data_IF_836971232643
#
_entry.id   IF_836971232643
#
_cell.length_a   1.000
_cell.length_b   1.000
_cell.length_c   1.000
_cell.angle_alpha   90.00
_cell.angle_beta   90.00
_cell.angle_gamma   90.00
#
_symmetry.space_group_name_H-M   'P 1'
#
loop_
_entity.id
_entity.type
_entity.pdbx_description
1 polymer ?
#
# COMPACT_ATOMS: atom_id res chain seq x y z
N UNK A 1 1.31 -10.58 -43.60
CA UNK A 1 2.28 -11.48 -44.29
C UNK A 1 3.51 -11.07 -43.29
N UNK A 2 4.55 -11.96 -42.37
CA UNK A 2 3.94 -13.08 -42.10
C UNK A 2 4.93 -13.18 -40.87
N UNK A 3 4.05 -14.27 -39.92
CA UNK A 3 4.52 -15.15 -38.88
C UNK A 3 6.09 -15.05 -38.51
N UNK A 4 6.16 -14.62 -37.01
CA UNK A 4 6.58 -15.21 -35.96
C UNK A 4 6.57 -14.68 -34.59
N UNK A 5 5.21 -15.53 -33.59
CA UNK A 5 5.01 -15.13 -32.38
C UNK A 5 4.80 -15.96 -32.17
N UNK A 6 5.38 -17.04 -32.11
CA UNK A 6 4.98 -18.91 -31.58
C UNK A 6 4.73 -18.92 -29.74
N UNK A 7 3.83 -18.67 -29.59
CA UNK A 7 3.36 -18.95 -27.57
C UNK A 7 4.50 -19.36 -27.03
N UNK A 8 5.04 -18.81 -25.91
CA UNK A 8 5.28 -19.45 -24.43
C UNK A 8 3.96 -18.50 -23.44
N UNK A 9 3.02 -19.81 -23.21
CA UNK A 9 2.42 -19.87 -22.03
C UNK A 9 1.06 -18.82 -22.67
N UNK A 10 -0.24 -19.65 -22.44
CA UNK A 10 -1.29 -18.67 -22.19
C UNK A 10 -1.34 -17.73 -20.87
N UNK A 11 -1.08 -16.68 -21.17
CA UNK A 11 -1.57 -15.27 -20.78
C UNK A 11 -2.85 -15.50 -19.89
N UNK A 12 -2.94 -15.93 -18.55
CA UNK A 12 -4.44 -15.91 -17.90
C UNK A 12 -4.55 -14.31 -17.64
N UNK A 13 -5.53 -13.29 -18.02
CA UNK A 13 -6.23 -12.35 -18.34
C UNK A 13 -7.28 -12.62 -17.50
N UNK A 14 -7.18 -11.62 -16.47
CA UNK A 14 -8.34 -11.79 -14.92
C UNK A 14 -8.46 -10.31 -14.88
N UNK A 15 -7.71 -9.51 -15.31
CA UNK A 15 -8.31 -8.21 -15.28
C UNK A 15 -8.74 -7.20 -14.17
N UNK A 16 -7.36 -8.54 -12.72
CA UNK A 16 -8.17 -7.54 -11.29
C UNK A 16 -7.26 -6.55 -11.25
N UNK A 17 -6.64 -6.02 -11.41
CA UNK A 17 -5.57 -4.74 -11.08
C UNK A 17 -5.70 -4.00 -12.71
N UNK A 18 -6.65 -3.54 -13.44
CA UNK A 18 -6.91 -2.58 -14.49
C UNK A 18 -6.95 -1.08 -14.10
N UNK A 19 -6.93 -0.26 -14.74
CA UNK A 19 -6.78 0.59 -14.49
C UNK A 19 -8.55 1.21 -14.18
N UNK A 20 -9.14 0.64 -14.78
CA UNK A 20 -10.99 0.85 -14.12
C UNK A 20 -11.28 0.22 -12.91
N UNK A 21 -10.65 -0.93 -12.08
CA UNK A 21 -10.61 -0.97 -11.10
C UNK A 21 -9.83 0.05 -10.24
N UNK A 22 -8.61 0.19 -10.81
CA UNK A 22 -7.84 1.51 -10.01
C UNK A 22 -8.88 2.42 -10.00
N UNK A 23 -9.61 3.22 -10.63
CA UNK A 23 -10.35 4.57 -10.81
C UNK A 23 -11.65 3.97 -9.75
N UNK A 24 -11.99 2.72 -9.43
CA UNK A 24 -13.13 2.33 -8.96
C UNK A 24 -12.57 1.75 -7.42
N UNK A 25 -11.58 1.41 -7.25
CA UNK A 25 -10.62 1.33 -5.63
C UNK A 25 -10.68 2.68 -5.56
N UNK A 26 -10.19 4.06 -6.09
CA UNK A 26 -10.02 5.01 -5.60
C UNK A 26 -11.55 5.91 -5.24
N UNK A 27 -12.14 5.90 -5.77
CA UNK A 27 -13.57 6.39 -5.48
C UNK A 27 -14.24 5.89 -4.14
N UNK A 28 -13.61 4.21 -4.11
CA UNK A 28 -14.19 3.64 -2.64
C UNK A 28 -13.48 4.46 -1.33
N UNK A 29 -12.22 4.81 -1.75
CA UNK A 29 -11.09 5.21 -0.52
C UNK A 29 -11.30 6.38 -0.70
N UNK A 30 -11.54 7.16 -1.17
CA UNK A 30 -12.52 8.60 -1.15
C UNK A 30 -13.72 8.60 -0.53
N UNK A 31 -14.53 8.29 -0.52
CA UNK A 31 -15.69 7.85 0.39
C UNK A 31 -15.20 7.58 1.54
N UNK A 32 -14.88 6.82 1.77
CA UNK A 32 -13.92 6.02 3.18
C UNK A 32 -13.35 7.32 3.76
N UNK A 33 -12.79 7.55 3.01
CA UNK A 33 -11.29 9.16 3.54
C UNK A 33 -12.40 10.29 4.04
N UNK A 34 -13.76 10.28 3.21
CA UNK A 34 -14.30 11.40 3.53
C UNK A 34 -14.78 11.31 5.01
N UNK A 35 -15.63 10.02 4.32
CA UNK A 35 -16.44 9.45 5.98
C UNK A 35 -15.31 9.50 7.30
N UNK A 36 -14.71 8.99 7.27
CA UNK A 36 -13.68 9.34 8.64
C UNK A 36 -12.91 10.12 8.59
N UNK A 37 -12.77 11.15 8.02
CA UNK A 37 -12.44 12.76 8.16
C UNK A 37 -13.62 13.24 9.01
N UNK A 38 -14.97 12.97 8.58
CA UNK A 38 -15.41 13.80 9.40
C UNK A 38 -16.23 13.34 10.72
N UNK A 39 -16.11 12.00 10.79
CA UNK A 39 -16.73 11.62 11.89
C UNK A 39 -15.40 11.25 12.78
N UNK A 40 -14.18 10.85 12.25
CA UNK A 40 -12.99 10.73 13.05
C UNK A 40 -11.73 11.67 13.80
N UNK A 41 -12.01 12.69 12.73
CA UNK A 41 -10.91 14.03 12.75
C UNK A 41 -10.86 14.28 13.75
N UNK A 42 -11.25 14.48 15.24
CA UNK A 42 -11.20 14.97 16.44
C UNK A 42 -9.91 14.00 16.94
N UNK A 43 -9.68 12.88 16.95
CA UNK A 43 -8.36 12.46 17.63
C UNK A 43 -6.87 12.33 16.57
N UNK A 44 -5.99 12.05 17.12
CA UNK A 44 -4.30 12.27 15.87
C UNK A 44 -4.45 11.07 15.77
N UNK A 45 -5.05 9.99 16.38
CA UNK A 45 -5.31 8.54 15.34
C UNK A 45 -6.22 8.47 14.08
N UNK A 46 -6.86 9.01 14.64
CA UNK A 46 -8.24 8.90 13.33
C UNK A 46 -7.33 10.24 12.00
N UNK A 47 -6.67 11.53 12.51
CA UNK A 47 -6.33 12.01 11.72
C UNK A 47 -5.20 11.18 10.87
N UNK A 48 -4.16 10.03 11.25
CA UNK A 48 -3.32 9.16 10.61
C UNK A 48 -4.03 8.63 10.19
N UNK A 49 -5.20 7.61 10.26
CA UNK A 49 -5.79 6.58 9.46
C UNK A 49 -6.38 7.41 8.52
N UNK A 50 -6.70 8.77 8.68
CA UNK A 50 -7.53 8.88 7.13
C UNK A 50 -6.52 9.84 6.40
N UNK A 51 -5.41 10.20 6.64
CA UNK A 51 -4.59 9.96 5.89
C UNK A 51 -3.87 9.17 5.31
N UNK A 52 -3.94 8.14 5.86
CA UNK A 52 -3.00 6.55 5.19
C UNK A 52 -4.12 6.04 4.12
N UNK A 53 -5.31 5.95 4.51
CA UNK A 53 -6.34 5.54 3.34
C UNK A 53 -6.14 6.85 2.23
N UNK A 54 -6.50 8.10 2.51
CA UNK A 54 -5.90 9.11 1.62
C UNK A 54 -4.64 8.67 0.22
N UNK A 55 -3.48 8.37 0.74
CA UNK A 55 -2.45 8.21 0.42
C UNK A 55 -2.93 7.00 -0.52
N UNK A 56 -3.60 5.53 -0.09
CA UNK A 56 -3.99 4.49 -0.91
C UNK A 56 -4.59 4.81 -1.93
N UNK A 57 -6.02 6.15 -2.03
CA UNK A 57 -6.53 6.30 -3.18
C UNK A 57 -6.05 7.50 -3.76
N UNK A 58 -4.57 7.77 -3.77
CA UNK A 58 -3.76 8.55 -4.33
C UNK A 58 -2.75 7.90 -5.22
N UNK A 59 -2.41 6.83 -4.71
CA UNK A 59 -1.65 5.95 -5.37
C UNK A 59 -2.91 5.31 -6.80
N UNK A 60 -4.08 5.00 -6.38
CA UNK A 60 -4.47 3.97 -7.01
C UNK A 60 -4.55 5.31 -8.41
N UNK A 61 -5.42 6.61 -7.92
CA UNK A 61 -5.49 7.35 -9.24
C UNK A 61 -4.28 7.68 -10.05
N UNK A 62 -3.32 7.58 -9.57
CA UNK A 62 -1.75 7.30 -10.14
C UNK A 62 -1.53 6.09 -11.29
N UNK A 63 -2.44 5.40 -10.41
CA UNK A 63 -2.08 4.18 -11.87
C UNK A 63 -2.59 3.99 -12.66
N UNK A 64 -4.41 4.42 -12.45
CA UNK A 64 -5.57 5.02 -13.39
C UNK A 64 -4.51 6.20 -14.53
N UNK A 65 -3.92 6.64 -14.25
CA UNK A 65 -3.41 7.98 -14.73
C UNK A 65 -2.02 7.56 -15.50
N UNK A 66 -1.51 6.68 -15.04
CA UNK A 66 -0.22 6.05 -15.75
C UNK A 66 -0.49 5.70 -17.35
N UNK A 67 -1.82 4.93 -17.27
CA UNK A 67 -2.54 4.30 -18.14
C UNK A 67 -3.44 5.24 -19.14
N UNK A 68 -3.95 6.39 -19.03
CA UNK A 68 -4.77 7.23 -19.30
C UNK A 68 -4.69 8.27 -19.36
N UNK A 69 -3.46 8.66 -19.13
CA UNK A 69 -2.38 10.39 -19.43
C UNK A 69 -1.56 10.92 -20.46
N UNK A 70 -1.06 11.51 -20.64
CA UNK A 70 0.21 11.71 -21.88
C UNK A 70 1.63 11.62 -20.76
N UNK A 71 0.82 11.41 -19.74
CA UNK A 71 2.58 11.85 -18.60
C UNK A 71 2.25 10.67 -17.73
N UNK A 72 3.09 9.46 -17.66
CA UNK A 72 2.92 8.10 -17.64
C UNK A 72 4.09 8.15 -16.49
N UNK A 73 4.92 8.32 -17.10
CA UNK A 73 6.59 8.75 -15.90
C UNK A 73 6.27 9.62 -15.21
N UNK A 74 5.65 10.57 -14.55
CA UNK A 74 5.19 11.61 -13.92
C UNK A 74 4.28 10.95 -12.85
N UNK A 75 2.99 10.23 -13.27
CA UNK A 75 2.18 9.69 -12.59
C UNK A 75 2.94 8.72 -11.66
N UNK A 76 3.68 7.94 -12.04
CA UNK A 76 4.34 6.85 -11.39
C UNK A 76 5.55 7.57 -10.73
N UNK A 77 6.42 8.11 -10.32
CA UNK A 77 7.27 9.27 -9.94
C UNK A 77 6.07 9.18 -8.61
N UNK A 78 5.08 10.18 -8.89
CA UNK A 78 4.09 10.35 -7.93
C UNK A 78 3.61 9.29 -6.87
N UNK A 79 3.15 8.19 -7.42
CA UNK A 79 1.81 7.03 -6.96
C UNK A 79 3.42 6.69 -5.69
N UNK A 80 4.63 6.34 -6.59
CA UNK A 80 5.61 5.78 -5.48
C UNK A 80 6.09 6.35 -4.58
N UNK A 81 6.36 8.16 -4.93
CA UNK A 81 6.79 8.46 -4.10
C UNK A 81 5.60 8.59 -2.61
N UNK A 82 4.54 8.83 -2.87
CA UNK A 82 3.26 8.98 -2.07
C UNK A 82 2.80 7.75 -1.28
N UNK A 83 2.95 6.61 -1.42
CA UNK A 83 3.37 5.14 -0.95
C UNK A 83 4.34 5.34 -0.52
N UNK A 84 5.65 5.39 -0.57
CA UNK A 84 6.92 5.76 0.41
C UNK A 84 6.69 6.16 2.00
N UNK A 85 5.19 6.99 1.93
CA UNK A 85 5.05 6.99 3.79
C UNK A 85 3.94 6.29 4.31
N UNK A 86 3.78 5.31 3.43
CA UNK A 86 2.57 4.51 4.39
C UNK A 86 3.37 3.33 4.96
N UNK A 87 4.43 2.81 5.15
CA UNK A 87 5.27 2.05 6.25
C UNK A 87 5.37 2.61 7.09
N UNK A 88 5.83 4.43 7.25
CA UNK A 88 6.14 5.01 8.65
C UNK A 88 5.01 5.33 8.99
N UNK A 89 3.94 5.51 8.91
CA UNK A 89 2.61 5.91 8.92
C UNK A 89 1.68 4.48 9.41
N UNK A 90 2.30 3.58 9.01
CA UNK A 90 1.77 2.34 9.65
C UNK A 90 2.14 1.76 10.62
N UNK A 91 3.43 1.92 10.87
CA UNK A 91 4.05 1.92 12.56
C UNK A 91 4.30 3.21 13.23
N UNK A 92 3.63 4.23 13.03
CA UNK A 92 3.30 5.42 14.01
C UNK A 92 1.56 4.59 14.21
N UNK A 93 0.91 4.60 13.66
CA UNK A 93 -0.49 3.97 14.29
C UNK A 93 -0.12 2.45 15.42
N UNK A 94 0.93 1.53 14.84
CA UNK A 94 1.15 0.42 15.72
C UNK A 94 2.10 1.28 16.85
N UNK A 95 2.63 2.39 16.69
CA UNK A 95 3.31 2.69 17.72
C UNK A 95 2.19 3.59 18.85
N UNK A 96 1.47 4.33 18.48
CA UNK A 96 -0.07 4.59 19.34
C UNK A 96 -0.57 3.75 19.63
N UNK A 97 -1.03 2.59 19.26
CA UNK A 97 -1.26 1.73 19.90
C UNK A 97 -1.04 0.63 21.03
N UNK A 98 0.31 0.54 20.79
CA UNK A 98 1.12 -0.12 21.57
C UNK A 98 1.88 0.48 22.96
N UNK A 99 1.74 2.05 22.43
CA UNK A 99 2.57 2.92 23.13
C UNK A 99 3.90 2.44 23.36
N UNK A 100 4.78 1.71 22.49
CA UNK A 100 6.18 1.79 22.11
C UNK A 100 7.06 3.00 21.69
N UNK A 101 8.04 2.77 21.69
CA UNK A 101 8.92 3.88 21.23
C UNK A 101 9.36 2.66 20.05
N UNK A 102 8.96 2.71 18.74
CA UNK A 102 8.96 2.16 17.36
C UNK A 102 10.03 2.86 16.61
N UNK A 103 10.88 4.07 16.77
CA UNK A 103 11.58 4.69 16.13
C UNK A 103 11.04 5.61 14.79
N UNK A 104 9.79 5.84 15.20
CA UNK A 104 9.00 6.53 14.14
C UNK A 104 9.81 7.67 13.35
N UNK A 105 10.46 8.45 13.77
CA UNK A 105 10.77 9.32 13.11
C UNK A 105 11.63 9.02 12.53
N UNK A 106 12.63 8.05 12.52
CA UNK A 106 13.85 7.26 11.76
C UNK A 106 12.92 6.55 10.31
N UNK A 107 11.82 6.01 10.80
CA UNK A 107 10.64 5.90 9.45
C UNK A 107 10.65 7.09 8.62
N UNK A 108 9.97 7.65 9.10
CA UNK A 108 9.39 9.02 8.15
C UNK A 108 11.15 9.75 7.73
N UNK A 109 11.86 9.63 7.92
CA UNK A 109 13.26 9.98 7.39
C UNK A 109 13.66 9.45 6.23
N UNK A 110 13.98 7.69 6.45
CA UNK A 110 13.65 7.00 5.47
C UNK A 110 12.34 7.07 4.47
N UNK A 111 11.43 6.88 4.81
CA UNK A 111 10.23 7.37 3.81
C UNK A 111 10.72 8.89 2.83
N UNK A 112 11.16 9.83 3.50
CA UNK A 112 11.26 11.24 2.91
C UNK A 112 12.90 10.78 1.98
N UNK A 113 13.47 10.24 2.20
CA UNK A 113 14.62 9.85 1.28
C UNK A 113 14.22 8.89 0.18
N UNK A 114 13.35 8.20 0.18
CA UNK A 114 12.99 6.90 -0.66
C UNK A 114 12.20 8.25 -2.04
N UNK A 115 11.20 8.61 -1.25
CA UNK A 115 10.26 9.97 -2.38
C UNK A 115 11.14 10.89 -2.83
N UNK A 116 11.78 11.61 -2.23
CA UNK A 116 13.22 12.41 -2.84
C UNK A 116 13.95 11.51 -3.78
N UNK A 117 14.37 10.44 -3.26
CA UNK A 117 14.90 9.56 -5.16
C UNK A 117 14.11 9.23 -5.61
N UNK A 118 12.66 9.05 -5.68
CA UNK A 118 11.91 8.23 -6.79
C UNK A 118 11.47 10.27 -7.60
N UNK A 119 11.30 10.84 -7.18
CA UNK A 119 10.88 12.26 -7.47
C UNK A 119 11.83 12.93 -8.49
N UNK A 120 12.76 12.70 -7.99
CA UNK A 120 14.09 13.48 -8.70
C UNK A 120 15.30 13.02 -8.91
N UNK A 121 15.24 11.96 -8.75
CA UNK A 121 16.57 11.35 -9.64
C UNK A 121 16.19 10.70 -10.77
N UNK A 122 17.26 11.41 -11.94
CA UNK A 122 17.02 11.17 -13.68
C UNK A 122 17.25 9.45 -13.15
N UNK A 123 16.14 8.81 -13.76
CA UNK A 123 16.13 6.86 -13.89
C UNK A 123 15.46 6.41 -12.74
N UNK A 124 15.46 6.76 -11.30
CA UNK A 124 14.74 6.34 -10.81
C UNK A 124 13.45 5.44 -10.99
N UNK A 125 12.73 5.87 -11.96
CA UNK A 125 11.60 5.34 -12.81
C UNK A 125 12.20 5.66 -13.94
N UNK A 126 11.66 4.57 -14.55
CA UNK A 126 11.83 3.74 -16.24
C UNK A 126 10.03 4.26 -16.46
N UNK A 127 10.11 3.79 -18.28
CA UNK A 127 8.87 4.10 -18.62
C UNK A 127 7.91 2.90 -17.79
N UNK A 128 6.92 3.21 -17.28
CA UNK A 128 5.53 2.16 -16.87
C UNK A 128 5.55 1.16 -17.49
N UNK A 129 5.10 0.04 -17.34
CA UNK A 129 3.95 -0.65 -18.26
C UNK A 129 2.25 -1.00 -17.93
N UNK A 130 1.60 -0.52 -18.87
CA UNK A 130 0.26 -1.10 -18.54
C UNK A 130 -0.34 -2.49 -18.66
N UNK A 131 -0.08 -3.61 -18.34
CA UNK A 131 -0.39 -4.75 -18.08
C UNK A 131 -1.63 -5.42 -18.25
N UNK A 132 -2.33 -6.10 -18.84
CA UNK A 132 -3.37 -6.36 -19.12
C UNK A 132 -3.94 -6.56 -17.18
N UNK A 133 -3.29 -6.88 -16.59
CA UNK A 133 -3.72 -7.60 -15.10
C UNK A 133 -3.48 -6.44 -14.09
N UNK A 134 -2.41 -5.86 -14.36
CA UNK A 134 -1.90 -4.82 -13.29
C UNK A 134 -0.73 -3.92 -14.04
N UNK A 135 -0.62 -3.07 -13.50
CA UNK A 135 0.64 -1.95 -14.03
C UNK A 135 1.70 -1.83 -13.23
N UNK A 136 2.85 -2.05 -13.90
CA UNK A 136 4.48 -2.82 -13.78
C UNK A 136 5.00 -1.57 -13.70
N UNK A 137 5.17 -0.87 -12.51
CA UNK A 137 6.40 0.50 -12.52
C UNK A 137 7.80 0.05 -12.21
N UNK A 138 8.55 0.34 -13.73
CA UNK A 138 9.93 -0.60 -13.44
C UNK A 138 10.89 0.57 -12.80
N UNK A 139 11.49 0.08 -11.38
CA UNK A 139 12.63 0.62 -11.25
C UNK A 139 14.40 0.05 -11.22
N UNK A 140 15.31 0.27 -10.96
CA UNK A 140 16.23 0.15 -10.99
C UNK A 140 16.74 -1.06 -10.31
N UNK A 141 17.30 -2.32 -10.50
CA UNK A 141 17.47 -3.75 -9.93
C UNK A 141 17.64 -3.27 -7.95
N UNK A 142 18.70 -2.10 -8.46
CA UNK A 142 19.36 -2.00 -6.75
C UNK A 142 17.89 -1.50 -6.04
N UNK A 143 17.42 -0.36 -6.34
CA UNK A 143 17.04 0.42 -5.88
C UNK A 143 15.23 -0.19 -5.62
N UNK A 144 14.85 -1.04 -6.43
CA UNK A 144 13.92 -2.02 -6.40
C UNK A 144 13.59 -2.85 -4.78
N UNK A 145 14.73 -3.28 -4.91
CA UNK A 145 15.73 -4.59 -3.56
C UNK A 145 15.26 -3.50 -2.57
N UNK A 146 16.31 -2.65 -2.34
CA UNK A 146 16.50 -1.32 -1.55
C UNK A 146 14.64 -1.11 -0.63
N UNK A 147 14.11 -0.77 -1.65
CA UNK A 147 12.67 -0.13 -1.81
C UNK A 147 11.48 -1.08 -0.79
N UNK A 148 11.98 -2.67 -1.58
CA UNK A 148 11.22 -3.89 -1.40
C UNK A 148 11.48 -4.44 0.45
N UNK A 149 12.70 -4.13 0.47
CA UNK A 149 13.56 -4.53 1.71
C UNK A 149 13.13 -3.65 2.86
N UNK A 150 13.04 -2.42 2.42
CA UNK A 150 12.14 -1.07 3.30
C UNK A 150 10.30 -1.25 3.67
N UNK A 151 10.12 -1.68 2.73
CA UNK A 151 8.38 -1.90 2.89
C UNK A 151 8.26 -3.17 3.37
N UNK A 152 8.51 -4.46 2.78
CA UNK A 152 8.53 -5.95 3.59
C UNK A 152 9.03 -5.61 5.36
N UNK A 153 10.01 -5.14 5.41
CA UNK A 153 10.79 -4.91 6.69
C UNK A 153 9.91 -4.01 7.49
N UNK A 154 9.26 -3.38 7.20
CA UNK A 154 8.31 -2.49 8.24
C UNK A 154 6.87 -3.09 7.98
N UNK A 155 6.43 -3.91 7.37
CA UNK A 155 4.91 -4.52 6.95
C UNK A 155 5.37 -5.55 8.27
N UNK A 156 6.22 -6.50 8.10
CA UNK A 156 6.42 -7.66 9.05
C UNK A 156 6.79 -7.32 10.65
N UNK A 157 7.54 -6.46 10.26
CA UNK A 157 8.16 -5.85 11.74
C UNK A 157 6.93 -5.01 12.65
N UNK A 158 5.88 -4.43 11.88
CA UNK A 158 4.52 -4.03 12.66
C UNK A 158 3.83 -4.92 12.72
N UNK A 159 3.78 -6.19 12.49
CA UNK A 159 2.86 -7.34 12.52
C UNK A 159 3.48 -8.02 13.78
N UNK A 160 4.75 -8.21 13.76
CA UNK A 160 5.60 -9.16 15.00
C UNK A 160 5.07 -8.08 16.19
N UNK A 161 5.32 -6.85 15.95
CA UNK A 161 5.02 -6.37 17.31
C UNK A 161 3.77 -5.99 17.63
N UNK A 162 2.36 -6.14 16.35
CA UNK A 162 1.15 -5.77 17.03
C UNK A 162 0.89 -7.83 17.68
N UNK A 163 1.54 -8.73 17.07
CA UNK A 163 0.96 -10.45 17.97
C UNK A 163 1.90 -10.31 18.84
N UNK A 164 3.60 -9.70 19.21
CA UNK A 164 4.22 -9.81 20.42
C UNK A 164 2.96 -9.07 21.25
N UNK A 165 2.14 -8.04 21.10
CA UNK A 165 1.59 -7.01 22.35
C UNK A 165 0.20 -8.02 22.50
N UNK A 166 -0.26 -8.60 21.60
CA UNK A 166 -1.21 -9.29 21.85
C UNK A 166 -1.34 -10.27 22.72
N UNK A 167 0.10 -10.90 22.28
CA UNK A 167 0.42 -12.27 22.97
C UNK A 167 0.69 -12.24 24.64
N UNK A 168 1.34 -10.62 24.74
CA UNK A 168 1.45 -9.86 26.27
C UNK A 168 0.16 -9.45 26.86
N UNK A 169 -0.69 -9.07 26.59
CA UNK A 169 -1.53 -8.57 27.07
C UNK A 169 -2.50 -9.46 27.89
N UNK A 170 -2.63 -8.86 28.91
CA UNK A 170 -3.65 -9.40 30.05
C UNK A 170 -5.52 -9.65 29.36
N UNK A 171 -5.63 -8.65 28.65
CA UNK A 171 -7.05 -8.35 28.54
C UNK A 171 -6.84 -8.54 26.85
N UNK A 172 -7.48 -8.91 26.17
CA UNK A 172 -7.73 -8.29 24.57
C UNK A 172 -8.35 -7.07 24.14
N UNK A 173 -7.32 -6.77 23.59
CA UNK A 173 -7.07 -5.11 22.89
C UNK A 173 -7.90 -5.21 21.25
N UNK A 174 -8.75 -5.08 21.25
CA UNK A 174 -9.48 -5.12 20.06
C UNK A 174 -9.19 -4.41 18.77
N UNK A 175 -8.64 -3.13 19.19
CA UNK A 175 -7.77 -2.48 18.54
C UNK A 175 -6.40 -3.12 17.98
N UNK A 176 -5.72 -3.47 18.90
CA UNK A 176 -4.77 -4.05 17.87
C UNK A 176 -5.10 -5.69 17.35
N UNK A 177 -5.91 -6.24 17.86
CA UNK A 177 -6.43 -7.33 17.40
C UNK A 177 -7.09 -6.97 15.90
N UNK A 178 -7.89 -5.74 15.83
CA UNK A 178 -8.48 -5.37 14.27
C UNK A 178 -7.11 -4.72 13.50
N UNK A 179 -6.21 -4.30 13.86
CA UNK A 179 -5.21 -3.64 13.39
C UNK A 179 -4.10 -4.49 12.90
N UNK A 180 -3.65 -6.01 13.47
CA UNK A 180 -3.54 -6.93 12.79
C UNK A 180 -4.16 -8.02 11.88
N UNK A 181 -5.46 -7.34 11.66
CA UNK A 181 -6.19 -8.34 10.73
C UNK A 181 -6.16 -7.25 9.67
N UNK A 182 -6.19 -5.85 9.63
CA UNK A 182 -5.95 -5.00 8.62
C UNK A 182 -4.74 -5.46 7.53
N UNK A 183 -3.66 -5.65 8.60
CA UNK A 183 -2.51 -5.85 7.62
C UNK A 183 -2.63 -6.69 7.29
N UNK A 184 -2.88 -8.09 7.70
CA UNK A 184 -3.51 -10.01 7.14
C UNK A 184 -4.58 -9.63 6.16
N UNK A 185 -5.46 -8.73 6.11
CA UNK A 185 -6.09 -8.81 4.76
C UNK A 185 -5.90 -8.36 3.53
N UNK A 186 -4.69 -7.32 3.66
CA UNK A 186 -4.12 -7.08 2.32
C UNK A 186 -2.66 -8.05 2.06
N UNK A 187 -1.72 -8.05 3.25
CA UNK A 187 -0.54 -8.85 3.23
C UNK A 187 -0.70 -9.92 2.71
N UNK A 188 -2.12 -10.81 3.35
CA UNK A 188 -1.88 -12.50 3.16
C UNK A 188 -1.98 -12.76 1.79
N UNK A 189 -3.01 -11.92 1.27
CA UNK A 189 -3.65 -12.55 -0.36
C UNK A 189 -2.35 -11.72 -1.56
N UNK A 190 -1.81 -10.98 -1.07
CA UNK A 190 -1.04 -10.33 -2.25
C UNK A 190 0.42 -11.50 -1.87
N UNK A 191 0.69 -12.10 -1.46
CA UNK A 191 1.82 -13.34 -1.12
C UNK A 191 1.22 -14.44 -1.53
N UNK A 192 -0.04 -14.93 -0.82
CA UNK A 192 -0.21 -15.70 -1.69
C UNK A 192 -0.21 -15.80 -3.15
N UNK A 193 -0.90 -14.95 -4.01
CA UNK A 193 -1.06 -14.53 -5.58
C UNK A 193 0.56 -13.98 -5.95
N UNK A 194 1.66 -13.90 -5.00
CA UNK A 194 3.03 -13.84 -5.78
C UNK A 194 3.42 -15.28 -5.55
N UNK A 195 3.11 -16.59 -4.55
CA UNK A 195 3.46 -17.57 -4.70
C UNK A 195 2.93 -18.48 -5.92
N UNK A 196 1.79 -18.34 -6.11
CA UNK A 196 0.84 -19.43 -6.69
C UNK A 196 1.18 -18.49 -8.45
N UNK A 197 1.45 -17.46 -8.66
CA UNK A 197 1.18 -16.80 -9.72
C UNK A 197 2.36 -15.27 -9.86
N UNK A 198 4.10 -16.07 -10.20
CA UNK A 198 5.15 -15.63 -9.67
C UNK A 198 5.98 -13.71 -10.39
N UNK A 199 4.90 -13.98 -11.67
CA UNK A 199 5.01 -13.01 -12.67
C UNK A 199 4.39 -11.64 -12.26
N UNK A 200 3.37 -11.85 -10.97
CA UNK A 200 2.77 -10.60 -10.31
C UNK A 200 3.81 -10.30 -9.93
N UNK A 201 4.80 -10.17 -9.45
CA UNK A 201 5.95 -9.72 -8.37
C UNK A 201 6.12 -8.37 -8.98
N UNK A 202 6.14 -8.06 -10.26
CA UNK A 202 6.67 -7.47 -11.00
C UNK A 202 5.63 -5.85 -10.93
N UNK A 203 4.59 -6.76 -10.54
CA UNK A 203 3.21 -5.26 -10.47
C UNK A 203 2.86 -5.39 -8.77
N UNK A 204 3.51 -5.89 -8.20
CA UNK A 204 3.79 -6.04 -6.68
C UNK A 204 2.91 -4.44 -5.76
N UNK A 205 3.13 -3.05 -6.13
CA UNK A 205 2.90 -2.34 -5.75
C UNK A 205 1.06 -2.12 -6.49
N UNK A 206 0.94 -2.46 -7.64
CA UNK A 206 -0.47 -2.87 -7.91
C UNK A 206 -1.56 -3.47 -7.19
N UNK A 207 -0.91 -4.49 -7.21
CA UNK A 207 -1.05 -6.02 -6.42
C UNK A 207 -1.62 -5.95 -5.13
N UNK A 208 -0.43 -5.34 -4.21
CA UNK A 208 -1.03 -5.01 -2.77
C UNK A 208 -1.95 -3.93 -2.54
N UNK A 209 -1.83 -2.56 -3.19
CA UNK A 209 -2.67 -1.57 -3.07
C UNK A 209 -4.43 -2.20 -3.45
N UNK A 210 -4.40 -3.36 -4.55
CA UNK A 210 -5.54 -3.60 -5.24
C UNK A 210 -6.07 -4.47 -3.67
N UNK A 211 -5.17 -5.19 -2.90
CA UNK A 211 -5.83 -5.72 -1.72
C UNK A 211 -6.30 -4.66 -0.75
N UNK A 212 -5.74 -3.66 -0.50
CA UNK A 212 -5.32 -2.54 0.32
C UNK A 212 -6.98 -1.94 0.53
N UNK A 213 -7.82 -2.14 -0.56
CA UNK A 213 -8.71 -1.39 -0.53
C UNK A 213 -9.48 -1.96 0.88
N UNK A 214 -9.23 -3.55 1.38
CA UNK A 214 -9.89 -4.71 2.01
C UNK A 214 -9.16 -3.75 3.35
N UNK A 215 -8.24 -3.45 3.51
CA UNK A 215 -7.37 -2.79 4.74
C UNK A 215 -8.10 -1.53 5.37
N UNK A 216 -8.40 -0.31 4.50
CA UNK A 216 -8.98 0.14 4.35
C UNK A 216 -10.56 0.23 4.65
N UNK A 217 -11.27 -0.88 4.37
CA UNK A 217 -12.67 -0.88 4.91
C UNK A 217 -12.60 -1.65 6.68
N UNK A 218 -11.78 -2.23 6.67
CA UNK A 218 -11.36 -2.52 8.42
C UNK A 218 -11.01 -1.88 9.12
N UNK A 219 -9.72 -0.72 8.48
CA UNK A 219 -9.31 0.31 8.88
C UNK A 219 -10.67 1.23 9.70
N UNK A 220 -11.62 1.60 8.88
CA UNK A 220 -12.64 2.91 9.10
C UNK A 220 -13.87 1.67 9.73
N UNK A 221 -14.26 0.33 9.60
CA UNK A 221 -15.58 0.20 10.12
C UNK A 221 -15.34 -0.50 11.52
N UNK A 222 -13.60 -1.20 12.01
CA UNK A 222 -13.16 -1.99 13.11
C UNK A 222 -12.10 -0.83 13.80
N UNK A 223 -11.28 -0.80 12.99
CA UNK A 223 -10.04 0.16 14.04
C UNK A 223 -10.24 1.35 14.93
N UNK A 224 -11.15 2.16 13.87
CA UNK A 224 -11.09 3.42 13.89
C UNK A 224 -12.80 3.84 15.40
N UNK A 225 -13.49 3.00 15.10
CA UNK A 225 -14.28 3.05 15.99
C UNK A 225 -14.07 1.99 17.46
N UNK A 226 -12.74 1.30 17.13
CA UNK A 226 -12.46 0.38 18.51
C UNK A 226 -11.80 1.62 19.16
N UNK A 227 -10.85 2.31 18.36
CA UNK A 227 -9.82 3.73 19.03
C UNK A 227 -10.41 4.72 19.35
N UNK A 228 -12.01 5.11 19.13
CA UNK A 228 -12.64 6.00 19.45
C UNK A 228 -12.90 5.63 21.12
N UNK A 229 -13.88 4.36 21.33
CA UNK A 229 -14.13 3.59 22.45
C UNK A 229 -12.87 3.31 24.14
N UNK A 230 -11.42 3.48 22.72
CA UNK A 230 -10.49 3.23 23.84
C UNK A 230 -9.98 4.37 24.78
#
# INVERSE_FOLDING_TARGET
MDHRYRQVGQSVTLYCFTPAVSLATFLIELLLTAYSWWKFRSTQFGKLITLFILILGLFQLAEFAVCKTGYPVAWARFGLAVIAFLPAMGLQAVAMVTKRNLWVPLSYLLATLFAAVILFAPHAVIVPHCLPNFIEFRIPLLLSFIYAVFYWGYVVFAMLVLLHAMRRAKQPNPVIKWLLVAYAVSTVPTLLLHLVLPYTIAGHASVFCGFAILMAVVLVTKVLPSYATF
#
